data_IF_257862224194
#
_entry.id   IF_257862224194
#
_cell.length_a   1.000
_cell.length_b   1.000
_cell.length_c   1.000
_cell.angle_alpha   90.00
_cell.angle_beta   90.00
_cell.angle_gamma   90.00
#
_symmetry.space_group_name_H-M   'P 1'
#
loop_
_entity.id
_entity.type
_entity.pdbx_description
1 polymer ?
#
# COMPACT_ATOMS: atom_id res chain seq x y z
N UNK A 1 -28.49 2.68 -15.03
CA UNK A 1 -27.69 1.21 -14.27
C UNK A 1 -26.52 1.49 -12.99
N UNK A 2 -26.13 1.13 -12.04
CA UNK A 2 -25.53 1.30 -11.21
C UNK A 2 -24.72 0.27 -11.31
N UNK A 3 -23.34 0.55 -11.32
CA UNK A 3 -22.35 -0.26 -11.23
C UNK A 3 -21.58 -0.98 -10.22
N UNK A 4 -21.11 -1.45 -9.84
CA UNK A 4 -20.23 -1.42 -7.65
C UNK A 4 -18.98 -2.28 -8.57
N UNK A 5 -17.84 -1.18 -8.19
CA UNK A 5 -16.78 -1.17 -8.62
C UNK A 5 -15.88 -1.43 -7.50
N UNK A 6 -14.69 -2.38 -7.39
CA UNK A 6 -13.80 -2.14 -6.43
C UNK A 6 -11.77 -2.25 -6.94
N UNK A 7 -12.05 -1.63 -8.45
CA UNK A 7 -10.87 -1.66 -8.98
C UNK A 7 -10.94 -1.09 -10.29
N UNK A 8 -9.67 -0.30 -10.43
CA UNK A 8 -9.70 0.21 -11.88
C UNK A 8 -9.53 -0.63 -12.71
N UNK A 9 -9.13 -1.70 -13.05
CA UNK A 9 -8.43 -2.85 -14.14
C UNK A 9 -9.73 -3.50 -14.33
N UNK A 10 -10.40 -3.41 -13.67
CA UNK A 10 -11.74 -4.81 -13.58
C UNK A 10 -12.93 -3.29 -14.15
N UNK A 11 -12.99 -2.34 -13.70
CA UNK A 11 -14.18 -1.29 -13.86
C UNK A 11 -13.47 -0.97 -15.28
N UNK A 12 -12.46 -0.52 -15.35
CA UNK A 12 -12.32 0.42 -16.50
C UNK A 12 -12.85 -0.35 -18.21
N UNK A 13 -12.44 -1.89 -18.30
CA UNK A 13 -13.00 -2.47 -19.12
C UNK A 13 -14.16 -2.81 -19.36
N UNK A 14 -14.72 -2.90 -17.97
CA UNK A 14 -15.95 -3.40 -18.09
C UNK A 14 -16.73 -2.17 -18.65
N UNK A 15 -16.74 -0.95 -17.91
CA UNK A 15 -17.51 0.01 -18.21
C UNK A 15 -17.41 0.29 -20.12
N UNK A 16 -16.23 -0.07 -20.64
CA UNK A 16 -16.23 0.57 -21.64
C UNK A 16 -16.96 -0.54 -22.78
N UNK A 17 -17.14 -1.53 -22.16
CA UNK A 17 -18.06 -2.13 -22.88
C UNK A 17 -19.21 -2.21 -23.23
N UNK A 18 -19.75 -2.05 -21.48
CA UNK A 18 -20.95 -1.48 -21.21
C UNK A 18 -21.36 -0.36 -22.27
N UNK A 19 -20.92 0.62 -22.22
CA UNK A 19 -20.82 1.72 -22.92
C UNK A 19 -20.88 1.47 -24.14
N UNK A 20 -19.88 0.68 -24.76
CA UNK A 20 -20.22 0.27 -26.54
C UNK A 20 -21.49 -0.73 -26.80
N UNK A 21 -21.88 -1.69 -25.59
CA UNK A 21 -22.90 -2.31 -26.20
C UNK A 21 -24.27 -1.18 -26.00
N UNK A 22 -24.14 -0.72 -24.92
CA UNK A 22 -25.52 0.18 -24.19
C UNK A 22 -25.21 1.57 -24.12
N UNK A 23 -25.16 2.70 -24.81
CA UNK A 23 -24.98 3.70 -25.40
C UNK A 23 -25.68 4.85 -25.09
N UNK A 24 -27.19 4.66 -24.79
CA UNK A 24 -28.28 5.05 -24.55
C UNK A 24 -28.38 4.49 -22.63
N UNK A 25 -27.47 3.93 -22.21
CA UNK A 25 -27.93 4.16 -20.51
C UNK A 25 -27.49 4.84 -19.86
N UNK A 26 -28.01 5.49 -18.79
CA UNK A 26 -26.96 5.83 -17.99
C UNK A 26 -26.12 5.08 -17.25
N UNK A 27 -24.93 5.02 -16.91
CA UNK A 27 -24.10 4.51 -15.65
C UNK A 27 -23.58 5.07 -14.77
N UNK A 28 -23.83 4.69 -13.29
CA UNK A 28 -23.35 5.50 -12.25
C UNK A 28 -22.40 4.72 -11.35
N UNK A 29 -21.16 4.50 -10.87
CA UNK A 29 -20.07 4.12 -10.53
C UNK A 29 -20.51 4.20 -9.50
N UNK A 30 -20.52 2.98 -8.46
CA UNK A 30 -20.52 2.47 -7.12
C UNK A 30 -19.13 2.07 -6.26
N UNK A 31 -18.03 3.07 -5.76
CA UNK A 31 -17.02 2.05 -4.87
C UNK A 31 -17.64 1.87 -3.67
N UNK A 32 -17.72 0.99 -3.48
CA UNK A 32 -17.70 0.14 -2.38
C UNK A 32 -16.98 -0.86 -2.22
N UNK A 33 -15.61 -1.02 -1.03
CA UNK A 33 -15.68 -2.18 -1.01
C UNK A 33 -15.14 -1.78 0.18
N UNK A 34 -16.04 -2.31 1.28
CA UNK A 34 -15.10 -2.07 2.79
C UNK A 34 -14.53 -2.99 3.09
N UNK A 35 -13.91 -4.66 2.37
CA UNK A 35 -12.95 -5.56 2.57
C UNK A 35 -11.34 -4.93 2.25
N UNK A 36 -11.15 -4.06 1.99
CA UNK A 36 -9.76 -3.35 1.47
C UNK A 36 -8.80 -2.91 2.26
N UNK A 37 -7.71 -3.48 2.72
CA UNK A 37 -6.86 -3.43 4.11
C UNK A 37 -5.75 -3.13 3.41
N UNK A 38 -5.42 -2.47 3.92
CA UNK A 38 -4.82 -1.42 4.69
C UNK A 38 -5.35 0.05 3.64
N UNK A 39 -5.66 1.06 4.79
CA UNK A 39 -6.81 1.86 4.45
C UNK A 39 -5.56 2.90 3.07
N UNK A 40 -4.55 2.19 2.93
CA UNK A 40 -4.19 3.52 2.08
C UNK A 40 -4.14 2.96 1.10
N UNK A 41 -4.28 1.33 0.43
CA UNK A 41 -4.30 0.34 -0.23
C UNK A 41 -5.81 0.85 -0.84
N UNK A 42 -6.89 1.23 0.30
CA UNK A 42 -8.79 1.77 0.03
C UNK A 42 -8.23 2.77 -1.02
N UNK A 43 -7.58 3.67 -0.39
CA UNK A 43 -7.13 4.93 -0.91
C UNK A 43 -7.23 5.20 -2.66
N UNK A 44 -5.44 4.07 -2.34
CA UNK A 44 -4.92 3.99 -3.84
C UNK A 44 -6.29 3.58 -4.86
N UNK A 45 -6.58 2.52 -4.79
CA UNK A 45 -7.71 2.29 -5.95
C UNK A 45 -8.75 3.30 -6.28
N UNK A 46 -9.59 3.48 -4.99
CA UNK A 46 -9.96 4.86 -5.71
C UNK A 46 -9.70 5.49 -5.93
N UNK A 47 -8.46 6.21 -6.02
CA UNK A 47 -8.00 7.41 -6.96
C UNK A 47 -8.03 6.93 -8.16
N UNK A 48 -7.28 5.87 -8.35
CA UNK A 48 -7.33 5.55 -9.61
C UNK A 48 -8.69 4.73 -10.12
N UNK A 49 -9.60 4.83 -9.31
CA UNK A 49 -11.19 4.19 -10.21
C UNK A 49 -11.81 5.58 -10.47
N UNK A 50 -10.84 6.53 -9.28
CA UNK A 50 -11.73 8.08 -9.81
C UNK A 50 -11.20 8.49 -10.84
N UNK A 51 -9.43 8.62 -11.30
CA UNK A 51 -9.31 8.74 -12.65
C UNK A 51 -10.10 8.31 -13.90
N UNK A 52 -9.95 6.75 -13.76
CA UNK A 52 -10.62 5.82 -14.42
C UNK A 52 -12.10 6.21 -15.34
N UNK A 53 -12.72 7.07 -14.32
CA UNK A 53 -14.36 7.27 -14.35
C UNK A 53 -14.13 8.41 -15.32
N UNK A 54 -13.31 9.02 -14.66
CA UNK A 54 -12.96 10.46 -15.47
C UNK A 54 -13.10 10.68 -16.82
N UNK A 55 -12.27 9.05 -17.00
CA UNK A 55 -11.67 8.75 -18.53
C UNK A 55 -12.79 8.83 -18.66
N UNK A 56 -13.89 8.11 -18.68
CA UNK A 56 -14.77 7.45 -19.59
C UNK A 56 -16.21 7.84 -19.64
N UNK A 57 -15.84 9.19 -18.35
CA UNK A 57 -17.13 10.20 -18.15
C UNK A 57 -18.24 9.50 -17.61
N UNK A 58 -18.24 8.72 -16.74
CA UNK A 58 -19.30 8.53 -15.85
C UNK A 58 -18.99 8.84 -14.49
N UNK A 59 -20.39 9.33 -13.92
CA UNK A 59 -20.65 9.77 -12.14
C UNK A 59 -19.85 8.66 -11.34
N UNK A 60 -19.14 8.55 -10.62
CA UNK A 60 -18.48 8.09 -9.52
C UNK A 60 -18.94 8.46 -7.89
N UNK A 61 -19.59 7.75 -7.58
CA UNK A 61 -19.89 7.86 -5.91
C UNK A 61 -19.25 6.26 -5.04
N UNK A 62 -18.16 7.40 -4.14
CA UNK A 62 -18.06 6.56 -2.86
C UNK A 62 -18.41 6.26 -1.90
N UNK A 63 -18.96 5.29 -2.02
CA UNK A 63 -19.71 4.31 -0.79
C UNK A 63 -18.99 4.61 0.73
N UNK A 64 -19.45 4.53 1.85
CA UNK A 64 -18.24 4.30 3.41
C UNK A 64 -17.82 3.41 3.06
N UNK A 65 -16.28 3.76 3.92
CA UNK A 65 -15.34 2.27 4.24
C UNK A 65 -15.91 1.60 5.37
N UNK A 66 -16.44 0.95 5.62
CA UNK A 66 -17.56 -0.04 6.37
C UNK A 66 -16.29 -1.13 6.52
N UNK A 67 -15.05 -0.90 6.92
CA UNK A 67 -14.35 -1.87 7.41
C UNK A 67 -14.81 -2.60 8.81
N UNK A 68 -14.76 -1.89 10.00
CA UNK A 68 -15.37 -2.90 10.84
C UNK A 68 -16.42 -3.31 11.26
N UNK A 69 -17.26 -3.06 10.13
CA UNK A 69 -18.70 -3.21 9.98
C UNK A 69 -18.60 -4.88 9.48
N UNK A 70 -17.30 -4.83 8.25
CA UNK A 70 -17.58 -5.79 7.23
C UNK A 70 -16.70 -7.22 8.38
N UNK A 71 -15.22 -6.51 8.91
CA UNK A 71 -14.34 -7.51 10.18
C UNK A 71 -15.63 -8.06 10.76
N UNK A 72 -16.80 -7.15 11.39
CA UNK A 72 -17.77 -8.19 12.41
C UNK A 72 -18.64 -9.15 11.54
N UNK A 73 -18.40 -9.00 10.43
CA UNK A 73 -19.60 -10.05 9.53
C UNK A 73 -18.47 -11.30 9.15
N UNK A 74 -17.32 -10.71 8.79
CA UNK A 74 -16.86 -12.03 8.42
C UNK A 74 -15.71 -12.87 9.80
N UNK A 75 -16.34 -12.55 11.17
CA UNK A 75 -15.51 -13.17 12.28
C UNK A 75 -16.27 -14.49 12.41
N UNK A 76 -15.22 -15.30 12.55
CA UNK A 76 -15.15 -16.87 12.73
C UNK A 76 -14.77 -17.13 11.24
N UNK A 77 -14.60 -16.45 10.66
CA UNK A 77 -14.00 -16.73 8.89
C UNK A 77 -12.82 -16.92 8.66
N UNK A 78 -11.55 -16.36 9.11
CA UNK A 78 -10.64 -15.63 9.28
C UNK A 78 -9.56 -16.69 8.41
N UNK A 79 -10.00 -18.19 8.81
CA UNK A 79 -9.00 -19.09 8.01
C UNK A 79 -9.71 -19.43 6.43
N UNK A 80 -10.65 -18.80 6.18
CA UNK A 80 -11.60 -19.94 4.85
C UNK A 80 -10.46 -19.28 3.76
N UNK A 81 -10.52 -20.45 3.27
CA UNK A 81 -9.37 -20.13 1.36
C UNK A 81 -10.58 -18.96 0.80
N UNK A 82 -9.95 -18.18 -0.55
CA UNK A 82 -10.03 -17.62 -0.85
C UNK A 82 -11.09 -18.32 -1.88
N UNK A 83 -12.86 -17.66 -2.63
CA UNK A 83 -13.56 -18.39 -2.92
C UNK A 83 -14.55 -19.09 -2.07
N UNK A 84 -13.70 -19.27 -0.68
CA UNK A 84 -15.11 -19.66 0.16
C UNK A 84 -15.92 -18.89 1.07
N UNK A 85 -16.59 -19.29 2.04
CA UNK A 85 -17.35 -18.69 3.11
C UNK A 85 -17.75 -16.92 3.26
N UNK A 86 -16.05 -16.84 3.69
CA UNK A 86 -15.87 -15.57 4.21
C UNK A 86 -16.22 -14.71 2.52
N UNK A 87 -15.87 -14.88 1.40
CA UNK A 87 -15.55 -14.65 0.13
C UNK A 87 -17.37 -14.53 0.06
N UNK A 88 -17.86 -15.50 0.41
CA UNK A 88 -19.71 -15.21 -0.05
C UNK A 88 -19.99 -14.24 1.09
N UNK A 89 -19.54 -13.88 2.18
CA UNK A 89 -20.00 -13.04 3.23
C UNK A 89 -19.63 -11.96 2.73
N UNK A 90 -18.80 -11.49 1.94
CA UNK A 90 -18.43 -10.18 1.63
C UNK A 90 -18.55 -9.82 0.71
N UNK A 91 -19.29 -10.71 -0.75
CA UNK A 91 -20.09 -10.38 -1.40
C UNK A 91 -21.34 -9.84 -1.08
N UNK A 92 -21.79 -10.89 -0.51
CA UNK A 92 -23.20 -10.38 0.12
C UNK A 92 -23.20 -9.30 0.71
N UNK A 93 -22.53 -8.79 1.73
CA UNK A 93 -22.29 -7.37 2.22
C UNK A 93 -22.18 -6.34 0.87
N UNK A 94 -21.40 -6.27 -0.17
CA UNK A 94 -21.05 -5.26 -1.16
C UNK A 94 -22.14 -5.25 -2.08
N UNK A 95 -22.83 -6.21 -2.20
CA UNK A 95 -24.31 -6.22 -3.21
C UNK A 95 -25.28 -5.52 -2.47
N UNK A 96 -25.47 -6.13 -1.19
CA UNK A 96 -26.80 -5.39 -0.24
C UNK A 96 -26.64 -3.87 -0.20
N UNK A 97 -25.53 -3.43 0.07
CA UNK A 97 -24.97 -1.84 0.08
C UNK A 97 -25.52 -1.27 -1.45
N UNK A 98 -25.12 -1.74 -2.30
CA UNK A 98 -24.89 -1.55 -3.69
C UNK A 98 -26.36 -1.44 -4.18
N UNK A 99 -27.52 -3.00 -3.57
CA UNK A 99 -29.06 -2.70 -3.90
C UNK A 99 -29.67 -1.31 -3.44
N UNK A 100 -29.03 -1.01 -2.02
CA UNK A 100 -30.05 -0.11 -1.08
C UNK A 100 -29.29 0.96 -1.99
N UNK A 101 -28.03 1.52 -2.50
CA UNK A 101 -27.35 2.88 -3.31
C UNK A 101 -28.14 2.86 -4.42
N UNK A 102 -28.63 1.62 -5.17
CA UNK A 102 -29.69 1.69 -6.30
C UNK A 102 -30.81 2.19 -5.78
N UNK A 103 -31.86 1.45 -4.95
CA UNK A 103 -33.18 2.10 -4.81
C UNK A 103 -33.06 4.09 -4.21
N UNK A 104 -32.17 4.01 -3.66
CA UNK A 104 -31.93 5.35 -2.94
C UNK A 104 -31.57 6.35 -4.59
N UNK A 105 -31.00 5.93 -5.64
CA UNK A 105 -30.50 6.56 -6.44
C UNK A 105 -32.06 6.81 -7.81
N UNK A 106 -32.76 5.89 -7.59
CA UNK A 106 -33.53 5.84 -8.26
C UNK A 106 -33.20 4.24 -9.61
N UNK A 107 -32.22 3.57 -9.36
CA UNK A 107 -32.01 3.06 -10.28
C UNK A 107 -32.30 1.64 -10.37
N UNK A 108 -33.63 1.12 -11.02
CA UNK A 108 -34.31 -0.27 -11.36
C UNK A 108 -32.75 -1.50 -11.84
N UNK A 109 -31.96 -1.37 -12.25
CA UNK A 109 -30.50 -2.45 -12.22
C UNK A 109 -29.45 -2.06 -11.92
N UNK A 110 -28.31 -3.29 -11.50
CA UNK A 110 -27.36 -2.95 -11.08
C UNK A 110 -26.42 -4.05 -11.41
N UNK A 111 -25.11 -4.01 -11.60
CA UNK A 111 -24.32 -5.19 -12.13
C UNK A 111 -23.30 -4.82 -11.67
N UNK A 112 -22.22 -5.77 -11.47
CA UNK A 112 -20.55 -5.35 -10.82
C UNK A 112 -19.24 -5.77 -11.84
N UNK A 113 -18.73 -4.75 -11.56
CA UNK A 113 -17.16 -5.34 -12.32
C UNK A 113 -16.55 -6.78 -11.70
N UNK A 114 -16.87 -6.78 -10.41
CA UNK A 114 -16.02 -8.02 -10.38
C UNK A 114 -16.55 -9.73 -11.27
N UNK A 115 -17.63 -9.52 -11.97
CA UNK A 115 -18.08 -10.54 -13.29
C UNK A 115 -16.96 -10.56 -13.59
N UNK A 116 -16.15 -9.74 -14.69
CA UNK A 116 -14.59 -9.83 -15.06
C UNK A 116 -13.37 -9.94 -14.69
N UNK A 117 -13.40 -10.15 -13.14
CA UNK A 117 -12.09 -10.81 -12.75
C UNK A 117 -11.70 -11.89 -12.72
N UNK A 118 -11.03 -12.70 -13.12
CA UNK A 118 -10.43 -13.72 -13.47
C UNK A 118 -10.22 -14.58 -11.76
N UNK A 119 -10.01 -13.96 -11.01
CA UNK A 119 -9.88 -14.64 -10.08
C UNK A 119 -10.91 -15.10 -8.86
N UNK A 120 -12.11 -14.32 -9.56
CA UNK A 120 -13.33 -14.33 -8.80
C UNK A 120 -14.71 -15.48 -9.03
N UNK A 121 -15.38 -15.89 -8.14
CA UNK A 121 -15.98 -17.10 -8.91
C UNK A 121 -17.46 -16.41 -9.02
N UNK A 122 -17.45 -16.52 -10.69
CA UNK A 122 -18.84 -16.17 -10.97
C UNK A 122 -19.93 -16.72 -10.47
N UNK A 123 -20.00 -17.76 -10.50
CA UNK A 123 -21.23 -18.43 -9.60
C UNK A 123 -21.35 -17.85 -8.14
N UNK A 124 -20.19 -17.50 -7.43
CA UNK A 124 -20.98 -17.18 -6.35
C UNK A 124 -21.27 -15.57 -6.65
N UNK A 125 -20.76 -14.46 -7.26
CA UNK A 125 -21.29 -13.43 -7.85
C UNK A 125 -22.32 -13.55 -7.86
N UNK A 126 -22.86 -14.31 -9.31
CA UNK A 126 -23.96 -14.32 -9.76
C UNK A 126 -25.42 -15.05 -8.61
N UNK A 127 -24.93 -15.71 -7.68
CA UNK A 127 -25.87 -15.96 -6.86
C UNK A 127 -26.12 -14.94 -5.46
N UNK A 128 -25.37 -14.32 -5.30
CA UNK A 128 -25.17 -13.02 -4.38
C UNK A 128 -25.66 -11.77 -4.80
N UNK A 129 -25.96 -11.55 -5.96
CA UNK A 129 -26.52 -10.72 -7.13
C UNK A 129 -28.30 -11.32 -6.74
N UNK A 130 -27.75 -11.98 -7.33
CA UNK A 130 -29.61 -12.67 -7.70
C UNK A 130 -30.56 -12.70 -6.42
N UNK A 131 -29.78 -12.84 -5.04
CA UNK A 131 -30.33 -12.44 -4.00
C UNK A 131 -30.98 -11.60 -3.66
N UNK A 132 -30.13 -10.27 -3.79
CA UNK A 132 -30.57 -8.92 -4.05
C UNK A 132 -31.74 -8.94 -4.21
N UNK A 133 -31.42 -9.45 -5.87
CA UNK A 133 -32.82 -9.18 -6.34
C UNK A 133 -33.84 -9.30 -6.03
N UNK A 134 -33.94 -10.69 -5.47
CA UNK A 134 -35.50 -10.85 -4.97
C UNK A 134 -35.77 -9.73 -3.69
N UNK A 135 -34.77 -9.68 -3.03
CA UNK A 135 -35.29 -8.92 -1.54
C UNK A 135 -35.36 -7.88 -1.89
N UNK A 136 -34.48 -6.65 -2.71
CA UNK A 136 -34.90 -5.44 -2.98
C UNK A 136 -35.44 -4.87 -4.24
N UNK A 137 -35.70 -5.58 -5.04
CA UNK A 137 -36.63 -5.43 -6.69
C UNK A 137 -35.32 -4.92 -7.48
N UNK A 138 -34.16 -4.85 -7.04
CA UNK A 138 -33.01 -4.20 -7.83
C UNK A 138 -32.83 -5.49 -8.51
N UNK A 139 -32.72 -5.00 -10.26
CA UNK A 139 -32.61 -6.06 -11.17
C UNK A 139 -31.20 -6.41 -11.22
N UNK A 140 -30.51 -7.75 -10.95
CA UNK A 140 -29.21 -8.15 -11.14
C UNK A 140 -28.36 -8.35 -12.41
N UNK A 141 -27.48 -7.56 -13.17
CA UNK A 141 -27.47 -8.35 -14.51
C UNK A 141 -25.81 -9.17 -14.61
N UNK A 142 -25.77 -9.89 -14.98
CA UNK A 142 -24.85 -10.74 -15.14
C UNK A 142 -23.57 -10.72 -16.48
N UNK A 143 -22.93 -9.72 -16.82
CA UNK A 143 -22.55 -9.74 -18.13
C UNK A 143 -21.57 -10.68 -18.39
N UNK A 144 -21.17 -11.58 -19.30
CA UNK A 144 -19.91 -12.08 -19.16
C UNK A 144 -18.89 -11.43 -20.12
N UNK A 145 -18.29 -10.68 -19.70
CA UNK A 145 -17.14 -10.07 -20.20
C UNK A 145 -15.82 -10.81 -20.35
N UNK A 146 -15.61 -11.96 -19.75
CA UNK A 146 -14.57 -12.76 -19.41
C UNK A 146 -14.79 -13.75 -21.22
N UNK A 147 -15.67 -13.84 -21.71
CA UNK A 147 -15.74 -14.70 -23.39
C UNK A 147 -14.94 -13.92 -24.44
N UNK A 148 -14.60 -14.39 -25.28
CA UNK A 148 -14.01 -13.98 -26.50
C UNK A 148 -12.91 -13.19 -26.38
N UNK A 149 -12.06 -14.01 -25.57
CA UNK A 149 -10.19 -13.22 -25.35
C UNK A 149 -10.81 -11.81 -24.40
N UNK A 150 -11.72 -11.54 -23.80
CA UNK A 150 -12.33 -10.86 -22.36
C UNK A 150 -10.83 -10.84 -21.18
N UNK A 151 -10.34 -11.57 -21.06
CA UNK A 151 -9.47 -11.72 -19.76
C UNK A 151 -8.47 -11.12 -20.79
N UNK A 152 -7.70 -11.15 -21.83
CA UNK A 152 -6.81 -10.79 -22.19
C UNK A 152 -7.02 -9.51 -22.90
N UNK A 153 -8.04 -9.06 -23.42
CA UNK A 153 -8.31 -7.50 -23.96
C UNK A 153 -8.10 -6.67 -22.70
N UNK A 154 -8.75 -7.05 -21.39
CA UNK A 154 -8.78 -6.09 -20.00
C UNK A 154 -7.19 -6.20 -19.81
N UNK A 155 -6.32 -7.15 -19.58
CA UNK A 155 -4.53 -7.23 -19.31
C UNK A 155 -4.30 -5.95 -20.43
N UNK A 156 -4.59 -5.82 -21.71
CA UNK A 156 -4.37 -5.27 -22.54
C UNK A 156 -4.76 -3.10 -22.75
N UNK A 157 -5.93 -3.28 -21.94
CA UNK A 157 -6.24 -2.12 -21.88
C UNK A 157 -5.56 -1.29 -20.28
N UNK A 158 -5.68 -2.47 -19.81
CA UNK A 158 -4.92 -1.97 -18.30
C UNK A 158 -3.15 -1.65 -18.54
N UNK A 159 -3.06 -2.43 -19.31
CA UNK A 159 -1.50 -1.70 -20.13
C UNK A 159 -1.18 -0.18 -20.70
N UNK A 160 -2.58 -0.02 -21.31
CA UNK A 160 -2.30 0.96 -22.25
C UNK A 160 -2.77 2.46 -21.20
N UNK A 161 -3.37 1.88 -20.55
CA UNK A 161 -4.01 2.50 -19.57
C UNK A 161 -3.29 3.20 -18.40
N UNK A 162 -2.34 2.07 -18.53
CA UNK A 162 -1.69 2.54 -16.96
C UNK A 162 -2.01 2.54 -15.92
N UNK A 163 -3.13 1.38 -15.53
CA UNK A 163 -3.94 1.10 -14.59
C UNK A 163 -3.77 0.45 -13.59
N UNK A 164 -3.71 0.57 -12.21
CA UNK A 164 -2.95 0.21 -10.64
C UNK A 164 -3.53 -1.03 -10.75
N UNK A 165 -2.32 -2.25 -11.13
CA UNK A 165 -2.78 -4.05 -11.02
C UNK A 165 -2.62 -3.93 -9.76
N UNK A 166 -3.48 -4.22 -8.95
CA UNK A 166 -3.40 -4.93 -7.41
C UNK A 166 -3.10 -6.15 -7.23
N UNK A 167 -2.47 -6.88 -6.17
CA UNK A 167 -1.74 -8.42 -6.18
C UNK A 167 -2.62 -9.21 -5.44
N UNK A 168 -3.68 -8.34 -4.90
CA UNK A 168 -4.43 -9.13 -3.43
C UNK A 168 -5.85 -8.73 -3.64
N UNK A 169 -6.84 -8.64 -3.25
CA UNK A 169 -8.22 -8.71 -3.64
C UNK A 169 -8.87 -7.75 -2.66
N UNK A 170 -7.60 -7.41 -1.95
CA UNK A 170 -8.37 -6.25 -0.68
C UNK A 170 -8.62 -6.45 0.67
N UNK A 171 -8.75 -8.03 1.07
CA UNK A 171 -9.15 -8.61 1.98
C UNK A 171 -8.05 -9.05 2.67
N UNK A 172 -7.62 -8.45 4.11
CA UNK A 172 -6.19 -8.67 5.17
C UNK A 172 -5.98 -10.01 5.32
N UNK A 173 -7.13 -10.63 5.15
CA UNK A 173 -6.60 -12.44 5.64
C UNK A 173 -6.66 -13.29 4.05
N UNK A 174 -7.32 -12.54 3.25
CA UNK A 174 -6.48 -13.09 2.00
C UNK A 174 -4.70 -13.24 1.34
N UNK A 175 -4.74 -11.87 1.77
CA UNK A 175 -3.31 -11.16 1.91
C UNK A 175 -2.22 -11.67 2.62
N UNK A 176 -2.64 -12.19 3.91
CA UNK A 176 -1.84 -12.97 5.09
C UNK A 176 -1.77 -14.34 4.24
N UNK A 177 -2.78 -14.80 4.05
CA UNK A 177 -2.74 -16.55 3.19
C UNK A 177 -1.79 -16.22 1.97
N UNK A 178 -1.50 -15.32 1.20
CA UNK A 178 -1.12 -15.25 -0.09
C UNK A 178 0.72 -15.20 0.35
N UNK A 179 1.15 -14.28 1.06
CA UNK A 179 2.19 -13.67 1.90
C UNK A 179 2.88 -15.39 2.36
N UNK A 180 1.94 -15.88 2.97
CA UNK A 180 2.88 -17.06 3.91
C UNK A 180 2.89 -18.23 2.74
N UNK A 181 2.32 -18.53 2.21
CA UNK A 181 2.16 -19.58 0.56
C UNK A 181 3.57 -18.72 -0.02
N UNK A 182 3.76 -17.20 -0.80
CA UNK A 182 4.97 -16.88 -0.92
C UNK A 182 6.26 -16.88 -0.56
N UNK A 183 6.19 -17.22 1.16
CA UNK A 183 7.16 -16.66 1.72
C UNK A 183 8.06 -15.47 2.23
N UNK A 184 6.72 -14.22 1.51
CA UNK A 184 7.26 -13.18 1.78
C UNK A 184 6.47 -12.24 2.73
N UNK A 185 7.10 -10.90 2.65
CA UNK A 185 6.97 -10.45 4.07
C UNK A 185 5.77 -9.48 3.69
N UNK A 186 4.59 -8.99 4.34
CA UNK A 186 3.51 -9.17 4.39
C UNK A 186 3.66 -7.25 4.28
N UNK A 187 4.66 -6.53 3.90
CA UNK A 187 4.91 -5.29 3.02
C UNK A 187 4.36 -4.41 3.15
N UNK A 188 2.68 -4.57 2.94
CA UNK A 188 1.49 -4.00 2.62
C UNK A 188 1.13 -3.37 3.84
N UNK A 189 1.52 -3.93 5.03
CA UNK A 189 0.72 -3.38 6.81
C UNK A 189 2.16 -2.79 7.35
N UNK A 190 3.43 -2.61 7.16
CA UNK A 190 4.09 -1.25 7.38
C UNK A 190 3.71 0.22 6.77
N UNK A 191 2.95 0.65 7.55
CA UNK A 191 3.07 2.39 7.53
C UNK A 191 3.86 3.37 7.91
N UNK A 192 3.71 4.56 7.49
CA UNK A 192 5.05 5.47 7.42
C UNK A 192 4.96 5.85 8.64
N UNK A 193 6.31 6.91 8.94
CA UNK A 193 6.65 7.23 10.12
C UNK A 193 6.66 8.76 10.03
N UNK A 194 5.57 9.96 10.12
CA UNK A 194 5.63 11.15 10.25
C UNK A 194 5.87 11.16 8.56
N UNK A 195 7.06 12.31 8.54
CA UNK A 195 7.21 12.04 6.56
C UNK A 195 7.79 11.24 6.08
N UNK A 196 8.20 10.00 6.64
CA UNK A 196 9.01 9.05 6.22
C UNK A 196 8.35 7.97 5.46
N UNK A 197 8.16 8.23 4.05
CA UNK A 197 7.21 7.29 3.26
C UNK A 197 8.23 6.58 3.08
N UNK A 198 7.98 4.96 3.12
CA UNK A 198 9.14 3.53 2.90
C UNK A 198 8.98 3.82 1.60
N UNK A 199 10.43 3.12 0.45
CA UNK A 199 9.99 3.18 -0.80
C UNK A 199 9.05 2.12 -1.25
N UNK A 200 8.89 1.97 -2.26
CA UNK A 200 7.86 0.89 -3.02
C UNK A 200 6.51 0.77 -2.15
N UNK A 201 6.17 1.61 -0.69
CA UNK A 201 5.15 1.54 0.04
C UNK A 201 3.88 2.08 -1.03
N UNK A 202 2.44 1.18 -0.42
CA UNK A 202 1.42 1.64 -1.29
C UNK A 202 1.69 3.43 -0.82
N UNK A 203 2.01 4.00 -0.03
CA UNK A 203 2.05 5.26 0.46
C UNK A 203 2.65 5.96 -0.78
N UNK A 204 3.46 5.27 -0.88
CA UNK A 204 4.74 5.99 -2.20
C UNK A 204 3.99 6.25 -3.37
N UNK A 205 3.14 5.03 -3.65
CA UNK A 205 2.41 4.68 -4.76
C UNK A 205 0.92 5.62 -4.73
N UNK A 206 0.71 5.79 -3.78
CA UNK A 206 -0.49 6.69 -3.62
C UNK A 206 -0.01 8.41 -4.08
N UNK A 207 1.15 8.66 -3.72
CA UNK A 207 1.66 10.21 -3.62
C UNK A 207 1.84 10.03 -5.15
N UNK A 208 2.55 9.31 -5.64
CA UNK A 208 2.77 9.11 -7.13
C UNK A 208 2.10 9.11 -8.41
N UNK A 209 0.55 8.59 -7.66
CA UNK A 209 -0.89 8.50 -8.81
C UNK A 209 -1.57 9.98 -8.09
N UNK A 210 -1.12 10.23 -7.26
CA UNK A 210 -1.97 11.36 -6.86
C UNK A 210 -1.40 13.12 -7.67
N UNK A 211 0.33 12.51 -7.86
CA UNK A 211 0.82 13.61 -8.48
C UNK A 211 0.56 13.55 -9.99
N UNK A 212 0.04 12.45 -10.80
CA UNK A 212 -0.25 11.92 -12.19
C UNK A 212 -1.57 12.78 -12.24
N UNK A 213 -2.52 12.40 -11.27
CA UNK A 213 -3.93 12.88 -12.01
C UNK A 213 -3.56 14.50 -11.87
N UNK A 214 -2.50 15.09 -11.00
CA UNK A 214 -2.55 16.84 -11.01
C UNK A 214 -1.81 16.88 -12.81
N UNK A 215 -0.76 16.22 -13.01
CA UNK A 215 0.28 16.19 -14.31
C UNK A 215 -1.19 16.33 -15.75
N UNK A 216 -1.70 14.93 -15.27
CA UNK A 216 -2.84 15.19 -16.18
C UNK A 216 -3.71 15.93 -16.53
N UNK A 217 -4.47 16.66 -15.01
CA UNK A 217 -5.03 17.90 -15.63
C UNK A 217 -4.39 18.98 -15.72
N UNK A 218 -2.99 19.16 -15.80
CA UNK A 218 -2.08 20.56 -15.87
C UNK A 218 -1.78 19.88 -17.92
N UNK A 219 -2.21 19.02 -18.23
CA UNK A 219 -1.41 18.57 -19.57
C UNK A 219 -0.16 18.24 -19.62
N UNK A 220 0.51 17.72 -18.73
CA UNK A 220 1.96 17.89 -18.74
C UNK A 220 2.25 16.49 -18.79
N UNK A 221 3.03 16.54 -19.64
CA UNK A 221 3.56 14.63 -20.44
C UNK A 221 3.90 14.19 -19.24
N UNK A 222 4.15 12.96 -19.19
CA UNK A 222 4.86 12.49 -18.18
C UNK A 222 5.31 10.59 -18.23
N UNK A 223 5.76 10.38 -17.74
CA UNK A 223 6.26 8.71 -18.13
C UNK A 223 6.15 8.05 -16.36
N UNK A 224 5.93 6.62 -16.44
CA UNK A 224 5.98 5.94 -15.16
C UNK A 224 7.01 4.79 -15.69
N UNK A 225 8.06 4.86 -15.13
CA UNK A 225 9.38 3.90 -15.18
C UNK A 225 9.31 2.90 -14.27
N UNK A 226 9.66 1.58 -14.02
CA UNK A 226 10.00 0.92 -12.82
C UNK A 226 11.48 0.70 -12.62
N UNK A 227 11.82 0.87 -11.72
CA UNK A 227 13.54 0.54 -11.12
C UNK A 227 13.29 -0.86 -10.32
N UNK A 228 14.73 -1.73 -10.14
CA UNK A 228 15.23 -2.08 -9.29
C UNK A 228 16.10 -1.49 -8.33
N UNK A 229 16.23 -1.80 -7.22
CA UNK A 229 16.49 -1.18 -5.60
C UNK A 229 17.33 -1.89 -4.59
N UNK A 230 17.54 -1.76 -3.01
CA UNK A 230 17.75 -2.26 -2.33
C UNK A 230 16.70 -1.79 -0.97
N UNK A 231 15.34 -2.39 -0.84
CA UNK A 231 15.15 -2.18 -0.15
C UNK A 231 15.21 -2.72 1.53
N UNK A 232 13.75 -1.84 2.25
CA UNK A 232 14.69 -1.85 3.59
C UNK A 232 13.67 -1.82 4.49
N UNK A 233 13.27 -2.56 5.33
CA UNK A 233 12.44 -2.74 6.57
C UNK A 233 12.55 -2.45 7.82
N UNK A 234 12.39 -2.20 8.80
CA UNK A 234 12.73 -2.15 9.99
C UNK A 234 11.52 -2.71 11.20
N UNK A 235 11.98 -3.88 12.02
CA UNK A 235 10.91 -4.17 12.28
C UNK A 235 10.82 -3.65 13.87
N UNK A 236 11.46 -4.14 14.46
CA UNK A 236 12.18 -3.23 15.99
C UNK A 236 13.67 -2.96 16.20
N UNK A 237 13.57 -2.63 17.39
CA UNK A 237 14.50 -1.96 17.65
C UNK A 237 14.80 -1.01 18.94
N UNK A 238 15.58 -1.08 19.93
CA UNK A 238 16.10 -0.65 21.02
C UNK A 238 17.71 -0.43 21.16
N UNK A 239 17.36 0.28 22.30
CA UNK A 239 19.41 0.36 22.87
C UNK A 239 19.01 0.82 24.50
N UNK A 240 19.92 0.18 25.09
CA UNK A 240 19.62 -0.20 26.18
C UNK A 240 21.15 0.32 26.91
N UNK A 241 21.65 0.90 27.66
CA UNK A 241 22.52 1.42 27.89
C UNK A 241 22.94 1.66 29.58
N UNK A 242 23.55 0.52 29.85
CA UNK A 242 23.97 0.23 31.50
C UNK A 242 22.17 -0.68 31.95
N UNK A 243 21.46 -1.38 31.26
CA UNK A 243 20.41 -2.05 31.07
C UNK A 243 19.40 -0.83 31.31
N UNK A 244 19.24 0.68 30.98
CA UNK A 244 18.45 1.48 30.98
C UNK A 244 17.99 1.73 29.16
N UNK A 245 16.68 1.52 28.74
CA UNK A 245 16.60 2.15 27.28
C UNK A 245 16.61 3.78 27.00
N UNK A 246 17.14 3.73 26.25
CA UNK A 246 17.19 5.18 25.68
C UNK A 246 16.96 5.44 24.68
N UNK A 247 16.54 6.74 24.29
CA UNK A 247 15.58 6.84 22.69
C UNK A 247 17.26 6.54 21.85
N UNK A 248 16.69 6.11 21.06
CA UNK A 248 17.60 6.02 20.00
C UNK A 248 16.88 5.76 18.26
N UNK A 249 17.53 6.22 17.30
CA UNK A 249 16.89 5.84 16.05
C UNK A 249 18.14 5.42 14.83
N UNK A 250 17.23 4.35 14.82
CA UNK A 250 18.92 3.81 13.29
C UNK A 250 18.97 4.42 11.75
N UNK A 251 19.71 4.80 11.32
CA UNK A 251 19.75 5.38 10.13
C UNK A 251 18.75 4.34 9.18
N UNK A 252 17.90 5.07 7.97
CA UNK A 252 17.74 3.85 7.14
C UNK A 252 19.11 3.27 6.32
N UNK A 253 18.38 1.84 6.25
CA UNK A 253 19.73 0.38 5.39
C UNK A 253 20.33 0.45 6.96
N UNK A 254 20.35 0.52 8.22
CA UNK A 254 21.05 -0.01 9.15
C UNK A 254 20.61 -1.36 9.62
N UNK A 255 21.97 -1.95 9.23
CA UNK A 255 21.61 -3.71 9.76
C UNK A 255 22.53 -4.19 10.60
N UNK A 256 22.46 -5.21 11.39
CA UNK A 256 23.42 -5.72 11.73
C UNK A 256 23.87 -7.69 11.42
N UNK A 257 24.73 -8.27 11.93
CA UNK A 257 24.42 -9.68 11.48
C UNK A 257 23.60 -10.32 11.93
N UNK A 258 23.29 -9.92 13.77
CA UNK A 258 22.41 -11.12 14.54
C UNK A 258 21.11 -9.60 14.70
N UNK A 259 20.30 -10.27 15.49
CA UNK A 259 19.29 -9.14 16.02
C UNK A 259 19.65 -8.52 17.60
N UNK A 260 20.95 -8.96 17.83
CA UNK A 260 20.88 -8.21 19.09
C UNK A 260 22.95 -8.57 18.91
N UNK A 261 23.63 -6.82 19.45
CA UNK A 261 24.83 -6.97 19.38
C UNK A 261 25.17 -5.98 20.63
N UNK A 262 26.07 -6.61 22.07
CA UNK A 262 26.66 -5.94 23.09
C UNK A 262 28.04 -5.24 22.84
N UNK A 263 28.36 -4.72 23.87
CA UNK A 263 29.66 -3.93 24.02
C UNK A 263 29.28 -2.38 24.74
N UNK A 264 31.18 -2.68 24.04
CA UNK A 264 31.42 -0.52 24.91
C UNK A 264 32.00 0.17 23.34
N UNK A 265 31.79 0.99 23.53
CA UNK A 265 32.41 2.13 22.70
C UNK A 265 34.31 2.16 22.83
N UNK A 266 34.62 1.56 21.69
CA UNK A 266 36.11 1.20 22.10
C UNK A 266 36.73 2.73 21.10
N UNK A 267 36.50 3.39 20.05
CA UNK A 267 37.15 4.39 19.47
C UNK A 267 36.35 5.23 18.74
N UNK A 268 36.54 6.44 18.55
CA UNK A 268 36.10 7.42 17.51
C UNK A 268 37.10 7.98 16.67
N UNK A 269 36.38 8.35 15.37
CA UNK A 269 36.93 8.94 14.28
C UNK A 269 35.94 9.54 13.39
N UNK A 270 36.17 10.99 13.40
CA UNK A 270 35.22 11.98 12.62
C UNK A 270 33.92 11.89 13.16
N UNK A 271 34.12 12.10 14.12
CA UNK A 271 32.74 11.91 14.77
C UNK A 271 31.56 10.58 14.88
N UNK A 272 32.19 9.45 14.20
CA UNK A 272 31.31 8.51 14.35
C UNK A 272 32.14 7.46 15.04
N UNK A 273 31.39 7.08 16.19
CA UNK A 273 31.91 6.61 17.49
C UNK A 273 31.40 4.68 17.52
N UNK A 274 32.58 4.29 17.84
CA UNK A 274 32.26 2.78 17.07
C UNK A 274 32.24 2.16 18.26
N UNK A 275 31.47 0.52 18.25
CA UNK A 275 31.43 -0.19 19.16
C UNK A 275 31.51 -1.49 18.92
N UNK A 276 32.56 -2.19 19.83
CA UNK A 276 33.77 -2.92 19.38
C UNK A 276 34.18 -3.43 18.13
N UNK A 277 34.79 -2.55 17.58
CA UNK A 277 35.32 -2.69 16.37
C UNK A 277 34.62 -3.28 15.29
N UNK A 278 33.10 -3.28 15.55
CA UNK A 278 31.97 -3.74 14.80
C UNK A 278 31.08 -2.80 13.86
N UNK A 279 30.43 -3.47 13.35
CA UNK A 279 29.63 -2.83 11.68
C UNK A 279 29.03 -1.62 13.04
N UNK A 280 28.92 -1.45 13.93
CA UNK A 280 27.50 -0.70 13.98
C UNK A 280 28.66 0.50 14.89
N UNK A 281 28.52 1.67 14.45
CA UNK A 281 28.59 3.34 15.02
C UNK A 281 27.81 4.33 15.61
N UNK A 282 28.16 4.88 16.44
CA UNK A 282 26.90 5.97 16.78
C UNK A 282 27.23 7.35 16.51
N UNK A 283 26.17 8.22 16.58
CA UNK A 283 26.56 9.32 16.10
C UNK A 283 25.39 10.80 16.92
N UNK A 284 25.94 11.61 17.27
CA UNK A 284 25.10 12.36 18.16
C UNK A 284 24.11 13.02 17.46
N UNK A 285 23.16 13.29 18.15
CA UNK A 285 21.40 14.10 17.49
C UNK A 285 22.84 15.63 16.66
N UNK A 286 23.50 16.18 17.72
CA UNK A 286 23.47 17.53 17.38
C UNK A 286 24.73 16.76 15.63
N UNK A 287 25.28 16.15 15.46
CA UNK A 287 26.18 15.71 14.71
C UNK A 287 24.85 15.59 13.48
N UNK A 288 23.75 14.82 13.96
CA UNK A 288 22.65 14.53 12.86
C UNK A 288 21.95 16.10 12.22
N UNK A 289 21.81 16.57 12.99
CA UNK A 289 21.34 17.59 12.48
C UNK A 289 21.99 19.15 11.92
N UNK A 290 23.40 18.48 12.02
CA UNK A 290 24.49 19.48 11.73
C UNK A 290 24.84 19.04 10.10
N UNK A 291 24.57 18.03 9.95
CA UNK A 291 24.96 17.22 8.78
C UNK A 291 23.32 17.17 7.73
N UNK A 292 22.14 17.06 8.42
CA UNK A 292 21.15 17.16 7.48
C UNK A 292 20.07 18.32 7.51
N UNK A 293 20.72 19.47 8.51
CA UNK A 293 20.13 20.90 8.35
C UNK A 293 19.02 20.56 9.13
N UNK A 294 19.16 20.14 10.12
CA UNK A 294 18.03 19.64 10.68
C UNK A 294 17.76 20.61 12.39
N UNK A 295 16.52 20.64 12.81
CA UNK A 295 16.87 21.02 14.17
C UNK A 295 16.38 20.35 15.49
N UNK A 296 16.18 19.02 15.35
CA UNK A 296 15.66 17.97 16.51
C UNK A 296 16.01 18.70 17.90
N UNK A 297 15.16 18.67 18.92
CA UNK A 297 15.39 18.49 19.58
C UNK A 297 16.02 17.37 20.57
N UNK A 298 15.34 16.37 20.40
CA UNK A 298 16.28 15.06 20.98
C UNK A 298 16.06 14.06 20.16
N UNK A 299 16.76 12.87 20.62
CA UNK A 299 16.72 12.05 19.42
C UNK A 299 15.42 11.25 19.62
N UNK A 300 14.25 11.49 20.94
CA UNK A 300 12.76 11.06 20.83
C UNK A 300 11.92 11.60 19.46
N UNK A 301 12.26 13.07 19.60
CA UNK A 301 12.15 13.60 18.64
C UNK A 301 11.74 13.32 17.30
N UNK A 302 13.02 12.78 16.96
CA UNK A 302 14.01 12.21 15.70
C UNK A 302 13.12 11.13 15.26
N UNK A 303 12.61 10.13 16.49
CA UNK A 303 12.47 8.77 16.28
C UNK A 303 10.65 8.94 15.46
N UNK A 304 9.80 10.13 16.55
CA UNK A 304 8.39 10.35 16.15
C UNK A 304 8.16 10.75 14.70
N UNK A 305 9.21 11.61 14.30
CA UNK A 305 9.42 13.07 13.11
C UNK A 305 10.12 12.34 12.30
N UNK A 306 10.67 11.54 12.13
CA UNK A 306 11.55 11.07 10.95
C UNK A 306 11.81 11.89 9.87
N UNK A 307 12.82 12.37 9.49
CA UNK A 307 12.79 13.10 7.98
C UNK A 307 12.68 12.01 6.94
N UNK A 308 12.32 12.57 5.55
CA UNK A 308 12.02 11.46 4.30
C UNK A 308 13.13 10.86 4.33
N UNK A 309 13.64 9.71 3.75
CA UNK A 309 14.39 8.48 3.50
C UNK A 309 15.68 9.14 2.67
N UNK A 310 14.84 9.77 1.78
CA UNK A 310 16.25 10.52 0.96
C UNK A 310 17.14 11.13 2.06
N UNK A 311 16.82 12.35 2.92
CA UNK A 311 17.59 12.40 3.64
C UNK A 311 18.43 11.33 4.60
N UNK A 312 17.84 10.27 5.18
CA UNK A 312 18.96 9.48 5.77
C UNK A 312 20.18 8.51 4.99
N UNK A 313 19.76 8.59 3.41
CA UNK A 313 20.21 7.85 2.22
C UNK A 313 21.33 8.79 2.28
N UNK A 314 21.33 10.19 1.89
CA UNK A 314 22.38 11.07 2.06
C UNK A 314 23.01 11.16 3.25
N UNK A 315 22.47 10.93 4.34
CA UNK A 315 23.68 11.31 5.25
C UNK A 315 24.33 9.73 5.67
N UNK A 316 23.38 8.68 4.94
CA UNK A 316 24.58 7.17 4.89
C UNK A 316 25.40 7.48 4.05
N UNK A 317 25.47 7.91 3.14
CA UNK A 317 26.58 8.40 1.92
C UNK A 317 27.61 9.11 1.96
N UNK A 318 27.19 10.06 3.05
CA UNK A 318 27.97 11.56 3.70
C UNK A 318 28.86 10.66 4.47
N UNK A 319 28.45 9.88 5.44
CA UNK A 319 29.29 9.33 6.13
C UNK A 319 30.41 7.96 5.71
N UNK A 320 29.64 7.16 5.06
CA UNK A 320 30.37 5.76 4.99
C UNK A 320 30.66 5.69 3.18
N UNK A 321 30.36 6.28 2.57
CA UNK A 321 31.13 7.02 1.22
C UNK A 321 30.06 5.72 0.10
N UNK A 322 28.97 5.29 0.84
CA UNK A 322 27.82 4.54 -0.23
C UNK A 322 26.56 4.71 0.65
N UNK A 323 25.54 5.17 -0.64
CA UNK A 323 24.31 4.39 0.29
C UNK A 323 24.02 2.57 0.68
N UNK A 324 25.01 2.05 0.01
CA UNK A 324 24.55 0.73 -0.08
C UNK A 324 25.30 -0.14 0.87
N UNK A 325 26.24 1.19 1.80
CA UNK A 325 26.85 0.16 3.16
C UNK A 325 26.04 0.08 3.49
N UNK A 326 25.85 -0.86 4.49
CA UNK A 326 24.41 -1.09 5.66
C UNK A 326 25.13 -1.35 6.54
N UNK A 327 25.95 -0.74 7.32
CA UNK A 327 26.63 -0.69 9.01
C UNK A 327 25.32 0.48 9.40
N UNK A 328 25.25 -0.46 10.94
CA UNK A 328 24.84 0.16 11.36
C UNK A 328 25.29 1.18 12.00
N UNK A 329 24.34 2.69 11.60
CA UNK A 329 24.37 4.07 12.22
C UNK A 329 23.42 4.08 13.06
N UNK A 330 23.73 4.59 14.54
CA UNK A 330 22.89 4.86 15.09
C UNK A 330 22.86 5.96 16.22
N UNK A 331 21.50 7.21 16.25
CA UNK A 331 22.01 8.84 16.45
C UNK A 331 21.19 8.03 18.37
N UNK A 332 21.83 9.01 18.82
CA UNK A 332 21.74 9.07 20.29
C UNK A 332 21.71 10.67 20.65
N UNK A 333 21.38 11.07 22.18
CA UNK A 333 21.29 12.21 22.26
C UNK A 333 22.55 12.47 22.75
N UNK A 334 23.24 11.46 23.52
CA UNK A 334 24.64 11.53 24.35
C UNK A 334 25.56 10.07 23.70
N UNK A 335 26.75 9.85 23.66
CA UNK A 335 27.44 9.36 23.52
C UNK A 335 27.68 7.96 24.61
N UNK A 336 26.99 6.87 24.38
CA UNK A 336 27.20 5.75 25.91
C UNK A 336 28.45 5.83 26.48
N UNK A 337 28.25 5.55 27.81
CA UNK A 337 30.07 5.64 28.38
C UNK A 337 29.67 4.14 29.14
N UNK A 338 28.98 3.63 29.23
CA UNK A 338 28.46 2.08 29.69
C UNK A 338 28.54 1.24 28.90
N UNK A 339 28.16 -0.02 29.07
CA UNK A 339 27.98 -1.50 28.01
C UNK A 339 26.62 -0.71 27.57
N UNK A 340 26.37 -1.45 26.12
CA UNK A 340 25.76 -0.99 25.05
C UNK A 340 25.01 -2.24 24.74
N UNK A 341 23.53 -3.00 24.68
CA UNK A 341 23.14 -3.65 24.20
C UNK A 341 22.29 -3.38 23.43
N UNK A 342 21.85 -3.75 21.82
CA UNK A 342 21.41 -2.97 20.94
C UNK A 342 20.58 -4.06 20.07
N UNK A 343 19.44 -3.78 19.76
CA UNK A 343 18.61 -4.92 19.33
C UNK A 343 18.40 -4.24 18.27
N UNK A 344 18.52 -4.63 16.89
CA UNK A 344 17.80 -3.81 15.27
C UNK A 344 17.65 -5.32 14.64
N UNK A 345 16.28 -5.64 14.53
CA UNK A 345 16.09 -6.57 13.25
C UNK A 345 15.37 -5.94 12.28
N UNK A 346 16.00 -6.14 11.21
CA UNK A 346 15.59 -5.87 10.08
C UNK A 346 15.63 -6.94 8.81
N UNK A 347 15.55 -6.33 7.29
CA UNK A 347 15.70 -6.92 6.23
C UNK A 347 15.56 -6.20 5.58
N UNK A 348 16.50 -6.23 4.35
CA UNK A 348 16.99 -5.80 3.03
C UNK A 348 17.11 -7.09 2.37
N UNK A 349 15.82 -6.56 1.04
CA UNK A 349 15.63 -7.08 -0.46
C UNK A 349 15.87 -6.73 -1.69
N UNK A 350 15.81 -7.08 -2.39
CA UNK A 350 15.57 -6.57 -4.03
C UNK A 350 14.63 -6.46 -4.10
N UNK A 351 13.84 -5.22 -4.72
CA UNK A 351 12.36 -4.92 -5.16
C UNK A 351 12.83 -4.26 -6.36
N UNK A 352 11.17 -3.44 -6.63
CA UNK A 352 11.01 -2.86 -7.62
C UNK A 352 10.15 -1.80 -7.18
N UNK A 353 10.31 -0.55 -7.80
CA UNK A 353 8.88 0.46 -7.46
C UNK A 353 9.15 1.57 -8.84
N UNK A 354 7.74 1.90 -9.14
CA UNK A 354 7.68 2.68 -9.33
C UNK A 354 8.11 4.10 -9.74
N UNK A 355 8.68 4.95 -10.64
CA UNK A 355 8.98 6.47 -10.60
C UNK A 355 8.39 7.36 -11.67
N UNK A 356 7.65 8.50 -11.07
CA UNK A 356 7.16 9.22 -12.29
C UNK A 356 8.28 10.50 -12.71
N UNK A 357 8.38 10.50 -14.23
CA UNK A 357 9.01 11.00 -14.92
C UNK A 357 8.45 12.08 -15.83
N UNK A 358 8.99 13.68 -15.63
CA UNK A 358 7.84 14.47 -16.69
C UNK A 358 9.14 14.46 -17.25
N UNK A 359 8.43 14.42 -18.75
CA UNK A 359 8.78 14.72 -19.94
C UNK A 359 9.16 16.67 -20.31
N UNK A 360 10.25 17.29 -20.63
CA UNK A 360 10.48 18.61 -20.63
C UNK A 360 10.47 18.33 -22.34
#
# INVERSE_FOLDING_TARGET
VLVHICCSVDSHFFIEKLQHEYPDEKLVGFFYXPNIHPYSEYRLRLLDVERSCKXLGIELIEGPYDFESWMDAVRGLEHEPEKGERCEVCFDRRFEVSAQKALELGESTMTTTLLVSPKKSQEQLIRAGEAFEASHGVKFIAFDYRKNNGTADQGRVAKEQQLYRQDYCGCLFGLSMQRDQQQRLMDEMFSPLSRQILPASIEERLTMYQRRMDLEDSGIPYRIVKERFLNYRLFRASLRVGGEVVPSHPLFYSTISRTTTEGKIEFEVNGQYFLNREEVRFITLDTFNALTSSAYESTRRLMFEAPPVETEISLRTLLLGSPYDTSAVIVVDSIPTAKVSLLLDTKTYTDTREKLIINN
#
